data_IF_070289631060
#
_entry.id   IF_070289631060
#
_cell.length_a   1.000
_cell.length_b   1.000
_cell.length_c   1.000
_cell.angle_alpha   90.00
_cell.angle_beta   90.00
_cell.angle_gamma   90.00
#
_symmetry.space_group_name_H-M   'P 1'
#
loop_
_entity.id
_entity.type
_entity.pdbx_description
1 polymer ?
#
# COMPACT_ATOMS: atom_id res chain seq x y z
N UNK A 1 8.50 -0.63 29.36
CA UNK A 1 9.17 -0.50 28.32
C UNK A 1 7.62 -0.44 27.64
N UNK A 2 7.62 1.06 27.00
CA UNK A 2 6.61 1.49 26.41
C UNK A 2 6.71 0.76 24.57
N UNK A 3 5.81 0.07 24.19
CA UNK A 3 5.74 -0.82 23.12
C UNK A 3 5.17 0.06 21.81
N UNK A 4 5.98 1.15 21.29
CA UNK A 4 5.72 2.25 20.23
C UNK A 4 5.36 1.34 19.43
N UNK A 5 3.64 0.52 19.09
CA UNK A 5 2.96 0.19 18.05
C UNK A 5 3.13 0.54 17.11
N UNK A 6 4.24 0.45 16.58
CA UNK A 6 4.42 1.55 14.86
C UNK A 6 2.96 0.73 13.91
N UNK A 7 2.60 1.91 13.71
CA UNK A 7 1.29 1.75 12.50
C UNK A 7 1.58 1.24 11.24
N UNK A 8 0.85 -0.10 10.98
CA UNK A 8 1.09 -0.80 9.82
C UNK A 8 0.30 -0.21 8.33
N UNK A 9 1.41 0.21 7.56
CA UNK A 9 0.48 0.41 6.36
C UNK A 9 0.81 -1.02 5.71
N UNK A 10 -0.33 -1.72 5.15
CA UNK A 10 -0.25 -2.79 4.02
C UNK A 10 -1.17 -2.16 2.82
N UNK A 11 -0.29 -2.88 1.88
CA UNK A 11 -0.54 -2.71 0.40
C UNK A 11 -1.26 -4.25 0.01
N UNK A 12 -2.55 -4.32 -0.40
CA UNK A 12 -3.00 -5.79 -1.53
C UNK A 12 -3.26 -5.01 -2.70
N UNK A 13 -2.20 -5.76 -3.39
CA UNK A 13 -2.26 -5.97 -4.78
C UNK A 13 -2.49 -7.14 -5.22
N UNK A 14 -3.31 -7.56 -6.36
CA UNK A 14 -3.61 -8.92 -6.82
C UNK A 14 -4.02 -9.65 -5.94
N UNK A 15 -4.55 -9.79 -4.92
CA UNK A 15 -4.73 -10.56 -3.65
C UNK A 15 -3.76 -10.48 -3.05
N UNK A 16 -2.38 -10.07 -2.95
CA UNK A 16 -1.77 -9.96 -1.87
C UNK A 16 -1.26 -8.63 -1.13
N UNK A 17 -1.37 -8.87 0.18
CA UNK A 17 -0.78 -8.43 1.17
C UNK A 17 0.32 -7.71 1.11
N UNK A 18 0.64 -7.33 0.96
CA UNK A 18 2.04 -6.61 0.96
C UNK A 18 2.84 -5.58 2.26
N UNK A 19 4.09 -5.61 3.11
CA UNK A 19 4.01 -4.49 4.28
C UNK A 19 4.36 -3.53 3.38
N UNK A 20 4.24 -2.26 3.74
CA UNK A 20 5.19 -0.72 3.45
C UNK A 20 6.05 -0.38 4.53
N UNK A 21 7.33 -1.08 3.98
CA UNK A 21 8.36 -0.68 4.27
C UNK A 21 8.47 0.94 5.10
N UNK A 22 8.90 1.31 6.52
CA UNK A 22 8.82 2.75 7.01
C UNK A 22 9.84 3.63 5.96
N UNK A 23 10.75 3.19 5.36
CA UNK A 23 12.19 3.46 4.60
C UNK A 23 11.58 4.11 3.21
N UNK A 24 10.22 3.41 2.84
CA UNK A 24 9.86 3.53 1.49
C UNK A 24 8.88 4.46 0.84
N UNK A 25 8.44 5.07 0.05
CA UNK A 25 7.30 6.23 0.11
C UNK A 25 6.77 5.14 -0.59
N UNK A 26 5.22 5.41 -0.53
CA UNK A 26 4.09 4.46 -1.38
C UNK A 26 4.65 4.69 -2.53
N UNK A 27 4.66 6.11 -3.50
CA UNK A 27 4.94 6.03 -4.94
C UNK A 27 5.88 4.76 -5.44
N UNK A 28 6.93 5.10 -4.34
CA UNK A 28 8.33 4.03 -4.73
C UNK A 28 7.84 2.71 -4.62
N UNK A 29 6.80 1.99 -4.09
CA UNK A 29 6.77 0.87 -3.98
C UNK A 29 5.37 0.43 -4.99
N UNK A 30 4.45 1.42 -5.20
CA UNK A 30 3.73 1.65 -6.50
C UNK A 30 4.72 1.09 -7.41
N UNK A 31 5.67 2.00 -8.18
CA UNK A 31 6.73 1.20 -9.13
C UNK A 31 7.26 0.13 -8.79
N UNK A 32 8.04 -0.12 -7.72
CA UNK A 32 8.54 -1.61 -7.21
C UNK A 32 7.14 -2.69 -7.61
N UNK A 33 6.10 -2.63 -7.80
CA UNK A 33 4.92 -3.41 -8.45
C UNK A 33 4.39 -3.42 -9.73
N UNK A 34 5.56 -2.37 -10.82
CA UNK A 34 5.16 -2.31 -11.61
C UNK A 34 3.90 -1.12 -12.09
N UNK A 35 3.92 0.04 -11.67
CA UNK A 35 2.51 0.58 -11.76
C UNK A 35 3.78 1.97 -11.61
N UNK A 36 2.37 3.14 -12.08
CA UNK A 36 3.21 4.36 -12.09
C UNK A 36 3.06 4.56 -10.58
N UNK A 37 4.30 5.85 -10.11
CA UNK A 37 3.62 6.75 -8.43
C UNK A 37 2.14 6.95 -8.74
N UNK A 38 1.83 7.76 -9.94
CA UNK A 38 0.73 8.38 -9.49
C UNK A 38 -0.67 7.49 -9.58
N UNK A 39 -0.31 6.23 -9.70
CA UNK A 39 -1.53 5.25 -9.35
C UNK A 39 -2.60 5.57 -8.52
N UNK A 40 -3.47 5.67 -8.59
CA UNK A 40 -4.83 6.38 -7.48
C UNK A 40 -5.10 4.92 -6.35
N UNK A 41 -4.80 5.27 -5.19
CA UNK A 41 -4.87 4.56 -3.93
C UNK A 41 -6.13 4.84 -3.26
N UNK A 42 -6.85 3.30 -2.86
CA UNK A 42 -8.14 3.62 -1.81
C UNK A 42 -7.52 3.12 -0.45
N UNK A 43 -7.92 3.97 0.00
CA UNK A 43 -7.48 4.05 1.72
C UNK A 43 -8.41 3.38 2.53
N UNK A 44 -7.95 2.65 3.56
CA UNK A 44 -9.05 2.17 4.48
C UNK A 44 -8.51 1.71 5.82
N UNK A 45 -9.20 2.46 5.94
CA UNK A 45 -8.68 2.49 7.84
C UNK A 45 -8.69 1.03 8.85
N UNK A 46 -7.87 0.35 9.23
CA UNK A 46 -8.05 -0.93 10.13
C UNK A 46 -7.34 -0.99 11.70
N UNK A 47 -7.91 -1.58 11.83
CA UNK A 47 -7.69 -1.60 13.70
C UNK A 47 -6.03 -2.04 14.43
N UNK A 48 -5.26 -2.01 12.56
CA UNK A 48 -3.67 -2.11 13.06
C UNK A 48 -2.87 -1.10 12.24
N UNK A 49 -3.63 -0.02 11.17
CA UNK A 49 -3.01 0.41 10.41
C UNK A 49 -4.17 1.08 9.91
N UNK A 50 -3.50 1.06 8.27
CA UNK A 50 -4.15 1.29 7.06
C UNK A 50 -4.18 0.37 5.98
N UNK A 51 -5.12 -0.14 4.57
CA UNK A 51 -4.86 -0.76 3.87
C UNK A 51 -4.87 0.21 2.67
N UNK A 52 -3.80 -0.21 1.90
CA UNK A 52 -3.81 0.71 0.47
C UNK A 52 -4.55 -0.32 -0.28
N UNK A 53 -5.34 -0.14 -0.99
CA UNK A 53 -5.68 -0.79 -2.59
C UNK A 53 -5.16 0.16 -3.63
N UNK A 54 -4.22 -0.13 -4.77
CA UNK A 54 -4.08 0.44 -5.71
C UNK A 54 -5.10 0.57 -6.79
N UNK A 55 -5.78 1.50 -7.46
CA UNK A 55 -6.83 1.34 -8.44
C UNK A 55 -6.29 1.22 -9.58
N UNK A 56 -5.80 0.03 -10.35
CA UNK A 56 -5.64 -0.53 -11.40
C UNK A 56 -6.48 -0.57 -12.57
N UNK A 57 -7.14 0.76 -12.90
CA UNK A 57 -8.40 1.18 -13.86
C UNK A 57 -7.57 -0.66 -14.81
N UNK A 58 -7.97 -1.30 -14.93
CA UNK A 58 -7.89 -2.55 -15.78
C UNK A 58 -8.15 -1.63 -17.16
N UNK A 59 -7.34 -1.51 -18.08
CA UNK A 59 -7.77 -0.56 -19.80
C UNK A 59 -7.73 -2.41 -20.07
N UNK A 60 -8.67 -2.82 -19.97
CA UNK A 60 -9.02 -4.22 -21.22
C UNK A 60 -8.42 -3.61 -22.40
N UNK A 61 -7.89 -3.11 -22.67
CA UNK A 61 -7.74 -3.53 -24.53
C UNK A 61 -7.48 -4.82 -24.90
#
# INVERSE_FOLDING_TARGET
METVTKKTTLIEFEGKKHVLPNDITLGTFLVMLGLSEETPVKMIATKEGFLLIPNIVKNLQ
#
